data_IF_750359460809
#
_entry.id   IF_750359460809
#
_cell.length_a   1.000
_cell.length_b   1.000
_cell.length_c   1.000
_cell.angle_alpha   90.00
_cell.angle_beta   90.00
_cell.angle_gamma   90.00
#
_symmetry.space_group_name_H-M   'P 1'
#
loop_
_entity.id
_entity.type
_entity.pdbx_description
1 polymer ?
#
# COMPACT_ATOMS: atom_id res chain seq x y z
N UNK A 1 -13.37 28.91 -17.94
CA UNK A 1 -12.04 28.73 -17.27
C UNK A 1 -11.73 27.62 -18.48
N UNK A 2 -10.08 27.98 -18.85
CA UNK A 2 -9.23 26.48 -19.26
C UNK A 2 -8.33 26.07 -18.39
N UNK A 3 -8.27 25.01 -18.27
CA UNK A 3 -7.01 24.48 -17.74
C UNK A 3 -5.91 24.09 -18.67
N UNK A 4 -4.39 24.10 -18.21
CA UNK A 4 -3.39 23.75 -19.11
C UNK A 4 -3.57 22.23 -19.18
N UNK A 5 -2.84 21.41 -20.14
CA UNK A 5 -2.57 19.77 -19.71
C UNK A 5 -2.50 19.33 -18.50
N UNK A 6 -1.75 19.84 -17.94
CA UNK A 6 -1.55 19.35 -16.28
C UNK A 6 -2.52 19.50 -15.70
N UNK A 7 -3.72 20.71 -15.60
CA UNK A 7 -4.43 20.88 -15.05
C UNK A 7 -5.73 20.07 -14.86
N UNK A 8 -5.47 20.07 -16.42
CA UNK A 8 -6.81 19.17 -17.65
C UNK A 8 -6.96 17.32 -17.18
N UNK A 9 -5.55 16.98 -16.69
CA UNK A 9 -5.24 15.70 -16.19
C UNK A 9 -5.82 15.84 -14.84
N UNK A 10 -5.20 16.25 -14.07
CA UNK A 10 -5.28 16.21 -12.62
C UNK A 10 -6.50 16.95 -12.27
N UNK A 11 -7.12 17.24 -12.50
CA UNK A 11 -8.79 17.70 -12.12
C UNK A 11 -9.72 16.49 -12.73
N UNK A 12 -9.41 15.63 -13.88
CA UNK A 12 -10.25 14.33 -13.82
C UNK A 12 -10.77 13.61 -12.62
N UNK A 13 -11.92 13.39 -12.85
CA UNK A 13 -12.63 12.14 -11.46
C UNK A 13 -11.22 11.18 -11.93
N UNK A 14 -10.51 10.72 -11.04
CA UNK A 14 -9.03 9.87 -10.98
C UNK A 14 -10.25 8.53 -10.30
N UNK A 15 -10.28 7.42 -10.75
CA UNK A 15 -10.36 6.07 -10.14
C UNK A 15 -10.76 6.28 -8.86
N UNK A 16 -9.50 6.44 -8.05
CA UNK A 16 -9.33 6.49 -6.83
C UNK A 16 -9.95 7.39 -6.14
N UNK A 17 -10.08 8.85 -6.92
CA UNK A 17 -11.31 9.94 -6.30
C UNK A 17 -12.63 9.10 -6.60
N UNK A 18 -12.86 8.98 -7.50
CA UNK A 18 -14.50 7.89 -7.66
C UNK A 18 -14.48 7.33 -6.37
N UNK A 19 -13.65 6.08 -6.33
CA UNK A 19 -13.89 5.12 -5.41
C UNK A 19 -13.96 6.04 -3.76
N UNK A 20 -13.07 6.93 -3.52
CA UNK A 20 -13.38 7.45 -2.01
C UNK A 20 -14.62 8.53 -2.16
N UNK A 21 -14.88 8.97 -3.36
CA UNK A 21 -16.45 9.74 -3.12
C UNK A 21 -17.50 8.85 -3.04
N UNK A 22 -17.11 7.25 -3.69
CA UNK A 22 -18.48 6.08 -3.49
C UNK A 22 -18.56 5.90 -1.92
N UNK A 23 -17.44 5.75 -1.52
CA UNK A 23 -17.24 4.95 0.01
C UNK A 23 -18.25 5.96 1.11
N UNK A 24 -17.60 7.27 0.73
CA UNK A 24 -17.94 8.36 1.44
C UNK A 24 -19.23 8.41 1.49
N UNK A 25 -20.00 8.59 0.33
CA UNK A 25 -21.53 8.57 0.22
C UNK A 25 -22.00 7.04 0.85
N UNK A 26 -21.48 6.33 0.86
CA UNK A 26 -21.85 4.71 1.43
C UNK A 26 -21.92 4.97 2.55
N UNK A 27 -20.89 5.39 3.23
CA UNK A 27 -20.90 5.84 4.82
C UNK A 27 -22.19 6.69 5.80
N UNK A 28 -22.93 7.51 4.78
CA UNK A 28 -23.81 8.47 5.22
C UNK A 28 -25.02 7.44 5.63
N UNK A 29 -25.35 6.87 5.02
CA UNK A 29 -26.18 5.31 4.81
C UNK A 29 -26.26 5.00 6.46
N UNK A 30 -27.22 5.16 7.43
CA UNK A 30 -27.14 4.82 8.97
C UNK A 30 -26.80 3.31 9.13
N UNK A 31 -25.92 2.71 9.92
CA UNK A 31 -25.96 1.63 10.01
C UNK A 31 -24.75 1.08 9.10
N UNK A 32 -24.24 1.83 8.05
CA UNK A 32 -23.38 1.45 6.93
C UNK A 32 -22.19 0.09 7.27
N UNK A 33 -21.69 -0.75 6.84
CA UNK A 33 -20.67 -1.51 7.30
C UNK A 33 -19.42 -1.20 6.08
N UNK A 34 -18.26 -0.57 6.94
CA UNK A 34 -17.07 -0.14 5.83
C UNK A 34 -16.05 -1.24 5.85
N UNK A 35 -15.87 -2.22 4.97
CA UNK A 35 -14.96 -3.18 4.66
C UNK A 35 -14.37 -2.88 3.76
N UNK A 36 -14.49 -1.78 3.17
CA UNK A 36 -13.43 -0.98 1.73
C UNK A 36 -12.23 -0.25 2.63
N UNK A 37 -12.53 0.73 3.17
CA UNK A 37 -11.30 1.33 3.98
C UNK A 37 -10.07 1.17 4.26
N UNK A 38 -9.47 2.12 3.57
CA UNK A 38 -7.82 1.72 4.11
C UNK A 38 -6.97 2.36 5.39
N UNK A 39 -8.17 3.03 5.89
CA UNK A 39 -7.06 3.09 8.16
C UNK A 39 -6.85 2.01 8.28
N UNK A 40 -5.53 2.35 9.33
CA UNK A 40 -5.61 1.15 9.58
C UNK A 40 -6.51 1.01 11.26
N UNK A 41 -6.40 0.29 11.83
CA UNK A 41 -7.16 0.18 13.07
C UNK A 41 -6.55 0.87 14.24
N UNK A 42 -7.72 1.65 15.43
CA UNK A 42 -7.39 1.82 16.42
C UNK A 42 -7.00 0.80 17.55
N UNK A 43 -5.95 0.31 17.55
CA UNK A 43 -5.63 -0.50 18.43
C UNK A 43 -5.16 0.12 19.89
N UNK A 44 -5.94 -0.31 20.73
CA UNK A 44 -6.22 0.84 21.86
C UNK A 44 -4.55 1.12 22.77
N UNK A 45 -3.81 -0.22 22.63
CA UNK A 45 -2.32 -0.14 23.33
C UNK A 45 -1.96 1.21 22.24
N UNK A 46 -1.81 1.06 21.08
CA UNK A 46 -1.38 1.82 20.45
C UNK A 46 -1.75 3.58 20.98
N UNK A 47 -3.01 4.00 20.61
CA UNK A 47 -3.99 4.66 21.20
C UNK A 47 -3.47 5.25 22.15
N UNK A 48 -3.39 4.84 23.17
CA UNK A 48 -2.78 5.10 24.63
C UNK A 48 -1.44 5.44 24.71
N UNK A 49 -0.38 4.90 23.87
CA UNK A 49 1.07 5.21 23.68
C UNK A 49 1.03 6.54 22.67
N UNK A 50 0.40 6.45 21.87
CA UNK A 50 0.51 8.25 21.00
C UNK A 50 -0.09 9.07 21.99
N UNK A 51 -1.40 8.97 22.85
CA UNK A 51 -1.65 9.97 23.58
C UNK A 51 -0.16 10.52 24.82
N UNK A 52 0.50 9.53 25.09
CA UNK A 52 0.98 9.47 25.94
C UNK A 52 2.40 10.38 25.69
N UNK A 53 2.86 9.83 24.19
CA UNK A 53 3.68 10.65 24.03
C UNK A 53 3.78 11.82 23.83
N UNK A 54 2.65 12.34 22.68
CA UNK A 54 2.42 13.58 22.33
C UNK A 54 1.94 14.47 23.63
N UNK A 55 1.81 13.76 24.55
CA UNK A 55 1.93 14.73 26.33
C UNK A 55 3.13 15.37 26.63
N UNK A 56 3.95 13.74 26.46
CA UNK A 56 5.39 13.92 26.98
C UNK A 56 6.07 15.42 25.99
N UNK A 57 5.83 15.24 24.91
CA UNK A 57 6.29 15.79 23.97
C UNK A 57 5.57 17.48 23.46
N UNK A 58 4.46 17.55 24.11
CA UNK A 58 4.01 18.82 24.29
C UNK A 58 4.51 19.56 25.92
N UNK A 59 4.44 18.86 26.93
CA UNK A 59 5.29 19.39 28.05
C UNK A 59 6.85 19.40 28.01
N UNK A 60 7.46 19.08 27.21
CA UNK A 60 9.02 19.45 26.83
C UNK A 60 9.07 20.15 25.59
N UNK A 61 8.64 20.48 24.86
CA UNK A 61 8.27 21.83 24.12
C UNK A 61 8.67 21.42 22.70
N UNK A 62 8.73 19.90 22.52
CA UNK A 62 9.06 18.89 21.30
C UNK A 62 8.51 19.25 20.44
N UNK A 63 7.41 18.82 20.56
CA UNK A 63 5.69 19.69 20.04
C UNK A 63 5.40 20.26 19.14
N UNK A 64 5.72 21.69 20.03
CA UNK A 64 5.79 22.93 19.81
C UNK A 64 7.08 23.64 18.95
N UNK A 65 7.77 22.88 19.25
CA UNK A 65 9.31 23.43 18.00
C UNK A 65 8.84 22.30 16.84
N UNK A 66 8.26 21.10 16.68
CA UNK A 66 8.04 20.64 15.30
C UNK A 66 6.63 21.26 14.94
N UNK A 67 5.84 22.29 15.29
CA UNK A 67 4.89 22.31 14.70
C UNK A 67 5.39 23.68 14.16
N UNK A 68 6.09 24.31 15.06
CA UNK A 68 6.29 26.25 14.54
C UNK A 68 7.70 26.13 14.03
N UNK A 69 8.59 25.06 13.39
CA UNK A 69 9.78 25.34 12.96
C UNK A 69 9.64 24.47 11.56
N UNK A 70 10.01 25.01 10.22
CA UNK A 70 10.23 24.16 9.38
C UNK A 70 11.79 23.52 9.51
N UNK A 71 11.56 21.94 9.29
CA UNK A 71 12.49 21.56 8.63
C UNK A 71 13.30 21.60 7.18
N UNK A 72 14.62 20.99 6.93
CA UNK A 72 14.87 21.12 5.18
C UNK A 72 13.69 20.03 4.58
N UNK A 73 14.41 20.67 3.60
CA UNK A 73 13.28 19.60 2.32
C UNK A 73 13.75 18.57 2.11
N UNK A 74 14.83 17.65 2.72
CA UNK A 74 15.07 16.32 3.22
C UNK A 74 14.94 15.61 3.76
N UNK A 75 14.30 16.80 5.13
CA UNK A 75 13.23 16.18 6.42
C UNK A 75 14.01 16.34 7.63
N UNK A 76 13.41 16.33 8.63
CA UNK A 76 13.92 16.20 9.77
C UNK A 76 15.45 15.52 10.06
N UNK A 77 16.28 16.57 10.45
CA UNK A 77 17.61 15.72 10.31
C UNK A 77 17.79 14.71 11.65
N UNK A 78 17.60 15.23 12.36
CA UNK A 78 17.49 14.20 13.78
C UNK A 78 17.18 13.06 13.40
N UNK A 79 15.72 12.86 13.06
CA UNK A 79 15.13 11.48 12.52
C UNK A 79 15.71 11.02 11.19
N UNK A 80 16.58 11.48 10.60
CA UNK A 80 17.48 10.90 9.16
C UNK A 80 18.41 9.85 9.91
N UNK A 81 19.01 10.86 11.23
CA UNK A 81 20.31 9.90 11.97
C UNK A 81 20.10 8.68 12.73
N UNK A 82 18.98 9.56 13.31
CA UNK A 82 18.32 8.20 14.30
C UNK A 82 18.20 6.77 13.28
N UNK A 83 17.64 7.28 12.53
CA UNK A 83 16.60 5.95 11.25
C UNK A 83 17.99 5.33 10.63
N UNK A 84 19.28 5.78 9.97
CA UNK A 84 20.23 5.31 9.42
C UNK A 84 21.05 4.57 10.07
N UNK A 85 21.00 5.25 11.85
CA UNK A 85 21.25 4.26 12.51
C UNK A 85 21.20 2.72 13.27
N UNK A 86 19.68 2.93 13.08
CA UNK A 86 18.31 2.21 13.35
C UNK A 86 18.50 0.79 12.47
N UNK A 87 18.74 1.05 11.15
CA UNK A 87 18.86 0.24 10.26
C UNK A 87 20.35 -0.47 9.99
N UNK A 88 21.14 0.87 9.74
CA UNK A 88 22.39 -0.14 10.01
C UNK A 88 22.50 -1.32 11.52
N UNK A 89 22.50 -1.02 12.54
CA UNK A 89 22.32 -1.74 13.73
C UNK A 89 21.70 -2.91 13.70
N UNK A 90 20.06 -3.01 13.83
CA UNK A 90 19.55 -3.71 13.04
C UNK A 90 19.06 -4.81 11.61
N UNK A 91 19.73 -4.47 10.75
CA UNK A 91 19.43 -4.95 9.18
C UNK A 91 20.60 -5.30 8.71
N UNK A 92 21.88 -4.16 9.43
CA UNK A 92 23.48 -4.65 8.84
C UNK A 92 23.34 -3.45 7.42
N UNK A 93 22.36 -2.72 7.03
CA UNK A 93 22.42 -1.95 5.84
C UNK A 93 23.34 -1.04 5.73
N UNK A 94 24.20 -0.76 4.83
CA UNK A 94 25.32 0.33 4.71
C UNK A 94 24.47 1.42 4.03
N UNK A 95 24.03 2.21 5.00
CA UNK A 95 23.30 3.34 4.74
C UNK A 95 23.42 4.48 5.66
N UNK A 96 23.51 6.09 4.89
CA UNK A 96 23.85 7.37 6.14
C UNK A 96 22.65 7.68 6.28
N UNK A 97 22.45 9.12 6.61
CA UNK A 97 21.26 9.98 6.59
C UNK A 97 21.20 10.62 5.27
N UNK A 98 22.00 10.54 4.21
CA UNK A 98 22.36 11.01 2.82
C UNK A 98 21.43 10.06 1.83
N UNK A 99 20.96 8.97 2.08
CA UNK A 99 20.10 8.08 1.39
C UNK A 99 18.60 7.89 2.11
N UNK A 100 18.04 8.38 2.94
CA UNK A 100 17.07 8.57 3.49
C UNK A 100 16.37 9.90 3.02
N UNK A 101 15.20 10.08 2.94
CA UNK A 101 14.17 11.23 2.72
C UNK A 101 12.89 11.12 2.92
N UNK A 102 12.54 12.28 3.74
CA UNK A 102 10.91 11.84 4.17
C UNK A 102 10.57 12.85 3.39
N UNK A 103 8.56 12.36 3.03
CA UNK A 103 7.54 13.26 1.95
C UNK A 103 6.72 13.43 2.68
N UNK A 104 5.56 14.19 2.36
CA UNK A 104 3.97 14.43 2.90
C UNK A 104 3.30 12.78 2.88
N UNK A 105 3.85 11.75 3.09
CA UNK A 105 3.03 10.56 3.11
C UNK A 105 3.77 9.62 1.74
N UNK A 106 3.22 8.32 1.91
CA UNK A 106 3.89 7.76 0.56
C UNK A 106 3.85 7.79 -0.55
N UNK A 107 2.20 8.64 -0.85
CA UNK A 107 1.24 8.75 -1.80
C UNK A 107 2.24 10.04 -2.52
N UNK A 108 3.08 11.08 -1.79
CA UNK A 108 3.90 12.15 -2.63
C UNK A 108 5.18 11.24 -2.76
N UNK A 109 6.11 10.25 -2.27
CA UNK A 109 6.72 9.53 -2.33
C UNK A 109 6.39 9.01 -4.02
N UNK A 110 5.67 7.98 -4.47
CA UNK A 110 5.01 7.52 -5.74
C UNK A 110 4.82 8.48 -6.49
N UNK A 111 4.49 10.05 -6.12
CA UNK A 111 4.37 11.02 -7.21
C UNK A 111 5.21 10.99 -7.61
N UNK A 112 6.39 11.55 -6.84
CA UNK A 112 7.56 11.82 -7.27
C UNK A 112 8.86 10.43 -8.22
N UNK A 113 8.38 9.51 -7.53
CA UNK A 113 8.79 8.45 -7.82
C UNK A 113 9.01 7.77 -9.03
N UNK A 114 7.39 7.94 -9.85
CA UNK A 114 6.87 7.56 -11.09
C UNK A 114 7.08 8.90 -12.62
N UNK A 115 7.18 10.01 -11.73
CA UNK A 115 7.82 10.82 -12.78
C UNK A 115 9.32 11.07 -12.71
N UNK A 116 9.86 10.78 -12.01
CA UNK A 116 11.26 10.93 -11.91
C UNK A 116 11.92 9.91 -13.08
N UNK A 117 11.36 8.51 -12.92
CA UNK A 117 11.57 7.32 -13.85
C UNK A 117 11.25 6.91 -14.86
N UNK A 118 9.31 7.48 -14.57
CA UNK A 118 8.85 6.74 -16.27
C UNK A 118 8.66 8.49 -16.63
N UNK A 119 8.32 8.69 -17.75
CA UNK A 119 7.37 9.53 -18.34
C UNK A 119 8.40 9.86 -19.23
N UNK A 120 7.82 11.37 -19.81
CA UNK A 120 9.05 11.70 -21.40
C UNK A 120 10.38 11.87 -20.97
N UNK A 121 11.34 11.47 -21.64
CA UNK A 121 12.82 12.08 -22.06
C UNK A 121 12.93 13.00 -23.05
N UNK A 122 14.23 13.41 -22.87
CA UNK A 122 14.81 15.05 -23.68
C UNK A 122 15.11 14.28 -24.93
N UNK A 123 15.17 13.15 -25.49
CA UNK A 123 15.47 12.60 -26.48
C UNK A 123 13.47 12.34 -26.94
N UNK A 124 12.57 12.60 -26.40
CA UNK A 124 10.93 12.02 -26.89
C UNK A 124 10.62 11.16 -26.46
N UNK A 125 11.34 10.21 -25.90
CA UNK A 125 11.12 8.63 -25.89
C UNK A 125 10.22 8.36 -24.40
N UNK A 126 9.47 7.62 -24.46
CA UNK A 126 8.38 7.56 -23.16
C UNK A 126 8.86 6.35 -22.34
N UNK A 127 9.54 6.24 -21.38
CA UNK A 127 9.63 5.52 -20.24
C UNK A 127 8.47 5.09 -19.28
N UNK A 128 8.15 4.06 -19.04
CA UNK A 128 6.94 3.05 -17.98
C UNK A 128 7.31 2.65 -17.06
N UNK A 129 6.68 2.82 -15.79
CA UNK A 129 6.62 1.97 -14.81
C UNK A 129 6.07 0.65 -15.60
N UNK A 130 6.86 -0.42 -14.63
CA UNK A 130 6.41 -1.82 -14.99
C UNK A 130 6.25 -2.30 -13.36
N UNK A 131 4.92 -2.53 -13.08
CA UNK A 131 4.37 -4.40 -12.21
C UNK A 131 4.27 -5.17 -12.77
N UNK A 132 5.50 -5.96 -11.61
CA UNK A 132 5.47 -7.57 -12.58
C UNK A 132 4.87 -8.45 -12.09
N UNK A 133 3.89 -8.13 -11.16
CA UNK A 133 2.58 -8.68 -10.44
C UNK A 133 1.55 -7.94 -10.11
N UNK A 134 0.27 -7.93 -11.08
CA UNK A 134 -0.70 -7.36 -11.05
C UNK A 134 -1.17 -7.95 -9.91
N UNK A 135 -2.56 -8.21 -8.89
CA UNK A 135 -3.03 -6.64 -8.45
C UNK A 135 -1.97 -5.77 -8.00
N UNK A 136 -2.58 -4.19 -7.73
CA UNK A 136 -1.18 -3.14 -7.63
C UNK A 136 -2.35 -2.36 -7.01
N UNK A 137 -1.51 -1.32 -6.09
CA UNK A 137 -2.45 -0.30 -5.56
C UNK A 137 -3.06 0.69 -6.18
N UNK A 138 -4.33 0.67 -6.12
CA UNK A 138 -5.54 1.61 -6.86
C UNK A 138 -4.91 3.04 -6.85
N UNK A 139 -3.85 3.89 -6.29
CA UNK A 139 -3.09 5.25 -6.14
C UNK A 139 -2.74 5.29 -6.95
N UNK A 140 -1.99 4.22 -7.65
CA UNK A 140 -0.55 4.49 -8.89
C UNK A 140 -1.29 4.91 -10.03
N UNK A 141 -2.72 4.32 -10.16
CA UNK A 141 -3.24 4.49 -11.88
C UNK A 141 -2.95 5.69 -12.35
N UNK A 142 -3.28 6.89 -11.53
CA UNK A 142 -3.15 8.50 -11.98
C UNK A 142 -2.37 9.19 -11.56
N UNK A 143 -0.99 8.52 -11.23
CA UNK A 143 -0.14 9.83 -10.30
C UNK A 143 1.21 9.80 -11.72
N UNK A 144 0.87 9.36 -12.83
CA UNK A 144 1.59 10.07 -13.72
C UNK A 144 1.40 11.38 -14.62
N UNK A 145 2.35 12.11 -14.69
CA UNK A 145 2.35 13.01 -15.94
C UNK A 145 2.02 12.85 -17.39
N UNK A 146 2.40 12.00 -17.65
CA UNK A 146 2.03 11.16 -18.61
C UNK A 146 0.90 10.01 -18.69
N UNK A 147 0.12 10.14 -19.76
CA UNK A 147 -0.74 9.09 -20.31
C UNK A 147 -0.34 7.77 -20.31
N UNK A 148 -0.94 6.23 -19.52
CA UNK A 148 -0.28 5.11 -20.08
C UNK A 148 0.96 5.10 -19.52
N UNK A 149 0.82 5.86 -18.08
CA UNK A 149 2.51 5.86 -17.52
C UNK A 149 2.95 4.21 -17.51
N UNK A 150 2.29 3.34 -17.09
CA UNK A 150 2.02 1.85 -16.13
C UNK A 150 2.43 0.81 -17.20
N UNK A 151 2.83 -0.27 -17.40
CA UNK A 151 2.67 -1.81 -17.84
C UNK A 151 2.41 -2.65 -16.57
N UNK A 152 1.72 -3.46 -16.70
CA UNK A 152 1.53 -4.73 -15.49
C UNK A 152 1.58 -5.98 -16.25
N UNK A 153 2.23 -6.79 -16.05
CA UNK A 153 1.80 -8.64 -15.95
C UNK A 153 0.95 -9.47 -15.13
N UNK A 154 0.52 -10.45 -15.71
CA UNK A 154 -0.80 -11.10 -15.01
C UNK A 154 0.67 -12.03 -14.60
N UNK A 155 0.01 -12.18 -12.82
CA UNK A 155 0.63 -12.90 -12.04
C UNK A 155 0.37 -14.70 -12.45
N UNK A 156 1.58 -15.46 -12.12
CA UNK A 156 1.11 -17.17 -11.74
C UNK A 156 0.07 -17.48 -10.41
N UNK A 157 -0.98 -17.83 -10.47
CA UNK A 157 -1.70 -17.71 -9.74
C UNK A 157 -1.61 -19.89 -9.18
N UNK A 158 -1.13 -19.36 -7.46
CA UNK A 158 -0.59 -21.29 -7.43
C UNK A 158 -2.12 -21.26 -6.53
N UNK A 159 -2.85 -22.52 -6.76
CA UNK A 159 -4.21 -23.03 -5.65
C UNK A 159 -3.53 -23.44 -4.88
N UNK A 160 -3.93 -23.57 -3.63
CA UNK A 160 -3.53 -23.66 -2.08
C UNK A 160 -4.58 -24.36 -1.70
N UNK A 161 -4.40 -25.48 -0.47
CA UNK A 161 -5.57 -26.21 0.02
C UNK A 161 -6.26 -25.21 0.63
N UNK A 162 -7.36 -25.48 1.15
CA UNK A 162 -8.79 -24.94 1.73
C UNK A 162 -9.49 -23.43 1.39
N UNK A 163 -9.28 -24.16 0.24
CA UNK A 163 -9.75 -22.66 -0.65
C UNK A 163 -8.93 -21.47 -0.88
N UNK A 164 -7.64 -21.55 -0.68
CA UNK A 164 -6.46 -20.59 -0.75
C UNK A 164 -5.73 -20.58 -2.05
N UNK A 165 -5.66 -19.04 -2.42
CA UNK A 165 -4.50 -19.51 -3.36
C UNK A 165 -3.39 -18.06 -3.53
N UNK A 166 -2.29 -18.06 -4.56
CA UNK A 166 -1.24 -17.32 -4.03
C UNK A 166 -0.74 -16.92 -5.32
N UNK A 167 -0.63 -15.62 -5.47
CA UNK A 167 0.17 -15.17 -6.55
C UNK A 167 1.75 -14.94 -6.70
N UNK A 168 1.92 -14.97 -7.83
CA UNK A 168 3.82 -15.41 -8.03
C UNK A 168 4.04 -14.39 -9.44
N UNK A 169 5.52 -14.27 -9.14
CA UNK A 169 5.38 -13.54 -10.42
C UNK A 169 5.93 -14.53 -11.79
N UNK A 170 5.61 -14.22 -13.03
CA UNK A 170 5.20 -14.81 -14.09
C UNK A 170 6.66 -14.59 -14.56
N UNK A 171 7.88 -15.01 -14.59
CA UNK A 171 9.39 -14.50 -14.76
C UNK A 171 9.31 -14.87 -15.91
N UNK A 172 8.45 -16.29 -16.64
CA UNK A 172 8.66 -16.89 -18.05
C UNK A 172 7.79 -15.45 -19.06
N UNK A 173 7.24 -14.91 -18.77
CA UNK A 173 6.42 -13.76 -19.67
C UNK A 173 6.75 -12.55 -19.07
N UNK A 174 7.38 -12.16 -17.88
CA UNK A 174 7.60 -10.58 -17.47
C UNK A 174 8.66 -10.09 -18.77
N UNK A 175 8.15 -9.64 -19.33
CA UNK A 175 9.25 -8.33 -20.31
C UNK A 175 9.59 -7.06 -19.76
N UNK A 176 10.70 -6.64 -19.71
CA UNK A 176 11.57 -5.82 -19.45
C UNK A 176 12.20 -5.38 -21.11
N UNK A 177 11.81 -4.10 -21.15
CA UNK A 177 11.95 -3.71 -22.51
C UNK A 177 12.85 -1.96 -22.40
N UNK A 178 13.20 -1.44 -23.66
CA UNK A 178 14.15 -0.48 -23.82
C UNK A 178 12.98 0.95 -22.85
N UNK A 179 11.83 0.30 -22.72
CA UNK A 179 10.47 1.39 -22.38
C UNK A 179 10.71 1.32 -21.10
N UNK A 180 11.07 0.36 -20.48
CA UNK A 180 10.91 0.25 -18.67
C UNK A 180 11.63 1.46 -18.35
N UNK A 181 11.23 2.09 -17.21
CA UNK A 181 12.26 3.21 -16.65
C UNK A 181 12.26 2.90 -15.16
N UNK A 182 11.90 1.81 -14.68
CA UNK A 182 11.53 1.37 -13.32
C UNK A 182 10.48 -0.06 -13.06
N UNK A 183 10.81 -0.97 -12.16
CA UNK A 183 10.25 -1.81 -11.14
C UNK A 183 9.20 -1.70 -10.26
N UNK A 184 8.56 -1.99 -10.28
CA UNK A 184 7.65 -1.06 -8.58
C UNK A 184 6.48 -2.53 -8.49
N UNK A 185 6.90 -2.84 -6.96
CA UNK A 185 6.36 -4.15 -6.16
C UNK A 185 5.78 -3.66 -4.90
N UNK A 186 4.68 -3.80 -4.22
CA UNK A 186 4.53 -3.77 -3.16
C UNK A 186 5.07 -4.85 -2.42
N UNK A 187 4.80 -4.87 -1.22
CA UNK A 187 5.49 -6.04 -0.18
C UNK A 187 5.59 -5.89 1.54
N UNK A 188 4.13 -5.77 1.70
CA UNK A 188 2.72 -6.58 1.64
C UNK A 188 1.87 -6.22 0.25
N UNK A 189 0.90 -6.47 -0.60
CA UNK A 189 0.43 -5.70 -1.65
C UNK A 189 -0.94 -5.49 -1.16
N UNK A 190 -0.94 -4.24 -1.45
CA UNK A 190 -2.64 -3.67 -1.25
C UNK A 190 -3.23 -3.77 -2.37
N UNK A 191 -3.89 -4.75 -2.79
CA UNK A 191 -4.82 -4.84 -2.23
C UNK A 191 -4.78 -6.69 -1.71
N UNK A 192 -4.15 -7.56 -2.11
CA UNK A 192 -4.00 -8.76 -1.86
C UNK A 192 -3.36 -9.56 -0.91
N UNK A 193 -2.52 -8.44 0.37
CA UNK A 193 -2.13 -9.16 1.04
C UNK A 193 -0.49 -10.01 0.50
N UNK A 194 0.09 -10.29 -0.35
CA UNK A 194 0.79 -11.23 -0.97
C UNK A 194 2.17 -10.15 -0.38
N UNK A 195 2.92 -11.41 -0.17
CA UNK A 195 4.14 -11.13 -0.09
C UNK A 195 5.06 -12.05 -1.34
N UNK A 196 5.63 -11.03 -2.41
CA UNK A 196 6.56 -12.24 -2.81
C UNK A 196 8.01 -12.27 -1.85
N UNK A 197 8.14 -13.75 -2.72
CA UNK A 197 9.20 -14.60 -2.00
C UNK A 197 10.80 -13.78 -1.91
N UNK A 198 11.70 -13.94 -0.69
CA UNK A 198 13.16 -13.19 -1.13
C UNK A 198 13.78 -13.58 -2.41
N UNK A 199 13.44 -15.16 -2.76
CA UNK A 199 13.46 -15.63 -4.43
C UNK A 199 13.29 -14.41 -5.20
N UNK A 200 11.55 -14.86 -5.23
CA UNK A 200 11.00 -13.43 -6.42
C UNK A 200 11.90 -12.35 -6.66
N UNK A 201 11.90 -12.00 -5.60
CA UNK A 201 12.24 -10.25 -4.92
C UNK A 201 13.93 -9.98 -5.42
N UNK A 202 14.82 -11.28 -5.07
CA UNK A 202 16.22 -10.85 -5.17
C UNK A 202 16.07 -11.09 -6.71
N UNK A 203 15.43 -11.69 -7.58
CA UNK A 203 15.77 -11.81 -9.02
C UNK A 203 15.14 -10.70 -9.56
N UNK A 204 13.89 -9.93 -8.90
CA UNK A 204 13.18 -9.00 -9.92
C UNK A 204 14.92 -7.80 -9.39
N UNK A 205 15.77 -7.65 -8.31
CA UNK A 205 16.46 -7.04 -7.86
C UNK A 205 17.60 -7.17 -9.19
N UNK A 206 18.07 -8.29 -9.58
CA UNK A 206 19.06 -8.60 -10.46
C UNK A 206 18.90 -8.61 -12.17
N UNK A 207 17.09 -8.60 -12.71
CA UNK A 207 16.65 -7.91 -13.40
C UNK A 207 17.02 -6.70 -13.67
N UNK A 208 15.96 -5.23 -12.43
CA UNK A 208 16.31 -4.50 -12.62
C UNK A 208 17.58 -3.70 -12.91
N UNK A 209 18.90 -4.33 -12.08
CA UNK A 209 20.37 -4.42 -12.01
C UNK A 209 20.48 -4.77 -13.55
N UNK A 210 20.55 -5.47 -14.16
CA UNK A 210 20.83 -5.68 -15.71
C UNK A 210 20.11 -5.00 -16.78
N UNK A 211 19.02 -4.14 -16.23
CA UNK A 211 18.28 -3.04 -17.67
C UNK A 211 19.04 -1.61 -17.04
N UNK A 212 19.73 -1.84 -15.89
CA UNK A 212 19.99 -0.45 -14.97
C UNK A 212 19.26 0.37 -14.84
N UNK A 213 18.16 0.03 -14.58
CA UNK A 213 16.65 0.67 -13.81
C UNK A 213 16.49 0.52 -12.33
N UNK A 214 15.78 0.80 -11.32
CA UNK A 214 15.58 0.93 -9.92
C UNK A 214 14.34 -0.10 -9.41
N UNK A 215 14.77 -0.74 -8.63
CA UNK A 215 13.27 -1.44 -8.28
C UNK A 215 13.01 -0.73 -7.63
N UNK A 216 11.78 -0.08 -6.92
CA UNK A 216 11.14 0.53 -5.85
C UNK A 216 10.32 -0.33 -5.37
N UNK A 217 9.92 -0.74 -3.91
CA UNK A 217 9.56 -1.48 -2.81
C UNK A 217 8.54 -0.65 -2.41
N UNK A 218 7.19 -0.66 -2.12
CA UNK A 218 6.04 0.24 -1.21
C UNK A 218 6.44 -1.40 -0.39
N UNK A 219 6.98 -0.69 0.99
CA UNK A 219 7.24 -1.38 1.97
C UNK A 219 6.27 -0.67 3.44
N UNK A 220 5.37 -0.16 2.81
CA UNK A 220 4.43 0.40 3.24
C UNK A 220 3.80 0.06 4.64
N UNK A 221 3.09 -1.49 4.43
CA UNK A 221 2.91 -2.43 5.50
C UNK A 221 4.16 -3.08 6.17
N UNK A 222 5.33 -3.60 5.78
CA UNK A 222 6.43 -4.45 5.70
C UNK A 222 7.34 -4.15 6.77
N UNK A 223 7.89 -4.90 6.72
CA UNK A 223 9.60 -5.03 7.81
C UNK A 223 10.47 -3.52 7.38
N UNK A 224 11.06 -3.04 8.47
CA UNK A 224 11.48 -3.61 9.56
C UNK A 224 9.79 -3.10 10.70
N UNK A 225 9.48 -1.84 9.97
CA UNK A 225 7.94 -1.41 10.84
C UNK A 225 6.89 -1.09 9.88
N UNK A 226 5.53 -0.96 9.86
CA UNK A 226 5.10 -1.90 10.63
C UNK A 226 4.97 -2.76 11.02
N UNK A 227 5.65 -4.10 9.99
CA UNK A 227 5.89 -5.76 10.49
C UNK A 227 4.48 -6.20 10.31
N UNK A 228 3.64 -5.29 9.21
CA UNK A 228 2.06 -6.38 9.38
C UNK A 228 2.59 -7.05 8.15
N UNK A 229 3.21 -8.25 8.54
CA UNK A 229 3.64 -9.84 7.95
C UNK A 229 3.73 -10.49 8.41
N UNK A 230 2.63 -11.73 8.13
CA UNK A 230 2.57 -13.36 8.55
C UNK A 230 3.29 -14.57 8.11
N UNK A 231 4.19 -14.18 6.76
CA UNK A 231 5.21 -15.11 6.11
C UNK A 231 6.26 -14.51 6.46
N UNK A 232 7.14 -15.87 6.14
CA UNK A 232 8.73 -15.13 6.45
C UNK A 232 9.21 -14.43 4.91
N UNK A 233 9.77 -12.75 5.42
CA UNK A 233 10.36 -12.01 4.78
C UNK A 233 11.46 -11.56 5.36
N UNK A 234 12.51 -11.38 4.44
CA UNK A 234 13.66 -10.70 4.70
C UNK A 234 13.48 -8.80 4.36
N UNK A 235 13.44 -8.30 4.91
CA UNK A 235 14.05 -6.57 4.47
C UNK A 235 14.93 -6.81 3.93
N UNK A 236 14.70 -6.02 2.14
CA UNK A 236 16.28 -5.92 1.53
C UNK A 236 16.15 -4.64 1.25
N UNK A 237 17.78 -3.89 1.23
CA UNK A 237 17.70 -2.79 0.69
C UNK A 237 19.79 -3.01 -0.02
N UNK A 238 19.91 -2.47 -0.89
CA UNK A 238 21.12 -2.09 -1.65
C UNK A 238 20.69 -0.58 -2.68
N UNK A 239 22.00 0.04 -3.47
CA UNK A 239 21.75 0.95 -3.72
C UNK A 239 21.23 1.10 -4.85
N UNK A 240 20.95 0.20 -5.57
CA UNK A 240 20.00 -0.34 -6.76
C UNK A 240 17.81 -0.30 -6.04
N UNK A 241 17.71 -0.34 -4.98
CA UNK A 241 16.32 -0.19 -4.55
C UNK A 241 16.13 1.07 -4.15
N UNK A 242 14.79 1.54 -4.21
CA UNK A 242 14.66 2.57 -3.82
C UNK A 242 13.14 1.69 -3.03
N UNK A 243 13.68 2.05 -1.63
CA UNK A 243 12.25 1.20 -0.40
C UNK A 243 11.67 2.48 0.08
N UNK A 244 9.75 2.62 0.23
CA UNK A 244 9.23 3.27 0.25
C UNK A 244 8.53 2.60 1.83
N UNK A 245 8.98 3.83 2.62
CA UNK A 245 7.97 3.29 4.26
C UNK A 245 6.85 4.41 4.46
N UNK A 246 6.28 4.38 5.59
CA UNK A 246 4.97 5.33 5.60
C UNK A 246 4.95 4.53 7.11
N UNK A 247 4.49 6.17 7.82
CA UNK A 247 3.95 6.20 9.47
C UNK A 247 2.49 5.80 9.38
N UNK A 248 2.21 5.43 8.21
CA UNK A 248 0.54 5.73 7.98
C UNK A 248 0.04 4.01 9.10
N UNK A 249 0.84 3.19 8.82
CA UNK A 249 -0.04 1.54 8.80
C UNK A 249 0.69 1.51 10.25
N UNK A 250 1.70 2.30 10.73
CA UNK A 250 2.03 1.87 12.15
C UNK A 250 0.80 2.66 12.98
N UNK A 251 -0.30 3.52 12.50
CA UNK A 251 -1.17 3.96 13.41
C UNK A 251 -1.56 5.54 13.02
N UNK A 252 -0.75 6.26 12.55
CA UNK A 252 -0.56 7.65 12.25
C UNK A 252 -0.97 7.91 10.85
N UNK A 253 -1.69 7.94 10.16
CA UNK A 253 -2.25 8.07 9.13
C UNK A 253 -2.02 9.69 8.71
N UNK A 254 -2.72 10.57 10.27
CA UNK A 254 -2.52 11.50 9.76
C UNK A 254 -1.67 12.47 9.61
N UNK A 255 -0.45 12.06 10.57
CA UNK A 255 0.84 12.68 10.56
C UNK A 255 1.52 13.21 9.23
N UNK A 256 1.27 12.25 7.95
CA UNK A 256 1.80 12.44 7.05
C UNK A 256 3.03 12.39 6.42
N UNK A 257 3.10 11.47 6.98
CA UNK A 257 5.08 10.82 7.18
C UNK A 257 5.22 9.79 6.18
N UNK A 258 5.53 10.01 4.84
CA UNK A 258 6.44 8.72 4.30
C UNK A 258 8.00 9.39 4.30
N UNK A 259 8.72 7.81 3.97
CA UNK A 259 10.29 7.76 3.89
C UNK A 259 10.41 6.88 2.64
N UNK A 260 11.85 7.28 2.15
CA UNK A 260 12.06 7.39 0.98
C UNK A 260 13.57 6.62 1.30
N UNK A 261 14.30 5.08 0.73
CA UNK A 261 15.70 5.23 1.33
C UNK A 261 16.10 4.33 -0.36
N UNK A 262 17.14 5.14 -0.41
CA UNK A 262 18.20 5.20 -1.81
C UNK A 262 19.01 5.77 -1.73
N UNK A 263 19.84 5.57 -3.07
CA UNK A 263 21.13 6.31 -3.11
C UNK A 263 21.00 7.78 -3.21
N UNK A 264 22.26 8.41 -2.89
CA UNK A 264 22.75 9.32 -2.40
C UNK A 264 21.83 10.28 -3.81
N UNK A 265 22.39 10.37 -4.88
CA UNK A 265 21.68 10.32 -6.00
C UNK A 265 19.85 11.51 -6.52
N UNK A 266 18.80 9.89 -6.14
CA UNK A 266 18.08 9.82 -6.00
C UNK A 266 17.62 10.29 -4.59
N UNK A 267 18.24 10.59 -3.94
CA UNK A 267 18.01 11.49 -2.10
C UNK A 267 17.59 12.47 -2.77
N UNK A 268 19.08 12.98 -3.15
CA UNK A 268 19.00 14.41 -3.81
C UNK A 268 17.99 15.13 -4.92
N UNK A 269 17.64 14.11 -5.70
CA UNK A 269 16.06 14.58 -6.59
C UNK A 269 15.18 14.63 -5.64
N UNK A 270 14.91 13.91 -4.80
CA UNK A 270 13.45 13.89 -3.98
C UNK A 270 13.56 14.74 -3.30
N UNK A 271 14.75 15.14 -2.46
CA UNK A 271 14.87 16.68 -1.66
C UNK A 271 14.59 17.68 -2.51
N UNK A 272 14.99 17.93 -3.60
CA UNK A 272 15.22 19.21 -4.76
C UNK A 272 13.90 19.47 -4.96
N UNK A 273 12.67 18.40 -5.05
CA UNK A 273 11.39 18.08 -5.76
C UNK A 273 10.61 18.06 -4.40
N UNK A 274 10.79 18.06 -2.92
CA UNK A 274 10.26 18.44 -1.41
C UNK A 274 10.69 20.29 -1.60
N UNK A 275 11.48 20.47 -2.37
CA UNK A 275 11.99 21.99 -1.53
C UNK A 275 10.75 23.11 -2.46
N UNK A 276 10.53 22.22 -4.13
CA UNK A 276 9.52 22.88 -5.07
C UNK A 276 8.40 22.84 -5.04
N UNK A 277 8.04 21.69 -4.54
CA UNK A 277 6.50 21.12 -4.45
C UNK A 277 5.99 21.59 -2.72
N UNK A 278 6.42 21.58 -2.18
CA UNK A 278 5.95 21.54 -0.70
C UNK A 278 7.01 22.40 0.53
N UNK A 279 8.16 22.61 0.10
CA UNK A 279 8.60 23.57 0.48
C UNK A 279 9.87 22.83 1.69
N UNK A 280 8.95 22.09 2.64
CA UNK A 280 9.46 21.04 3.48
C UNK A 280 8.51 19.83 3.30
N UNK A 281 9.15 18.82 4.04
CA UNK A 281 8.10 17.69 4.59
C UNK A 281 6.99 18.03 6.24
N UNK A 282 6.04 17.50 6.42
CA UNK A 282 5.43 17.74 7.27
C UNK A 282 6.69 17.23 9.14
N UNK A 283 6.37 17.96 10.03
CA UNK A 283 7.67 18.00 11.49
C UNK A 283 7.06 17.31 12.28
N UNK A 284 5.51 16.87 12.42
CA UNK A 284 4.91 16.34 13.83
C UNK A 284 5.38 15.33 13.92
N UNK A 285 5.19 14.35 12.53
CA UNK A 285 5.34 12.85 12.19
C UNK A 285 6.35 12.42 12.42
N UNK A 286 7.75 13.09 11.91
CA UNK A 286 8.87 12.87 12.10
C UNK A 286 9.30 13.06 13.95
N UNK A 287 9.02 13.96 14.68
CA UNK A 287 9.59 14.46 16.01
C UNK A 287 8.74 12.65 16.88
N UNK A 288 7.70 12.71 16.25
CA UNK A 288 7.29 11.70 16.89
C UNK A 288 8.26 10.23 17.16
N UNK A 289 8.47 9.99 15.91
CA UNK A 289 9.51 8.84 15.31
C UNK A 289 10.94 8.86 16.25
N UNK A 290 11.16 10.20 16.23
CA UNK A 290 12.70 10.67 16.84
C UNK A 290 12.52 9.58 18.35
N UNK A 291 11.23 10.14 18.88
CA UNK A 291 11.35 9.76 20.33
C UNK A 291 11.01 8.27 20.38
N UNK A 292 9.97 8.13 19.42
CA UNK A 292 9.84 6.12 19.46
C UNK A 292 11.31 5.57 19.36
N UNK A 293 12.24 6.02 18.41
CA UNK A 293 13.60 5.60 18.20
C UNK A 293 14.28 5.68 19.39
N UNK A 294 14.43 6.97 19.99
CA UNK A 294 15.18 7.03 21.14
C UNK A 294 14.92 5.83 22.43
N UNK A 295 13.07 6.12 22.83
CA UNK A 295 12.74 4.71 23.65
C UNK A 295 13.17 3.56 23.06
N UNK A 296 13.26 2.85 21.91
CA UNK A 296 13.70 1.97 21.64
C UNK A 296 11.94 0.90 21.54
N UNK A 297 10.92 1.90 21.38
CA UNK A 297 9.43 1.39 21.20
C UNK A 297 9.16 0.97 19.89
N UNK A 298 9.43 1.67 18.60
CA UNK A 298 9.50 1.90 17.50
C UNK A 298 9.36 0.38 16.60
N UNK A 299 10.22 -0.39 17.08
CA UNK A 299 10.33 -1.95 16.45
C UNK A 299 9.90 -2.40 17.51
N UNK A 300 10.01 -2.56 18.58
CA UNK A 300 9.19 -3.37 20.16
C UNK A 300 7.63 -2.95 19.74
N UNK A 301 6.65 -2.47 19.48
CA UNK A 301 5.19 -2.11 19.34
C UNK A 301 5.10 -2.32 18.01
N UNK A 302 5.83 -2.65 16.53
CA UNK A 302 5.47 -3.55 15.75
C UNK A 302 5.61 -4.56 15.45
N UNK A 303 6.41 -5.16 16.71
CA UNK A 303 6.27 -7.08 16.74
C UNK A 303 5.25 -7.47 17.85
N UNK A 304 5.56 -6.62 19.30
CA UNK A 304 4.95 -6.96 20.18
C UNK A 304 3.42 -6.65 20.10
N UNK A 305 2.40 -5.76 19.23
CA UNK A 305 1.45 -4.96 19.38
C UNK A 305 0.68 -4.92 18.01
N UNK A 306 1.39 -4.60 17.51
CA UNK A 306 0.71 -4.11 15.87
C UNK A 306 0.50 -5.30 15.44
N UNK A 307 2.20 -6.14 14.70
CA UNK A 307 1.24 -8.04 14.24
C UNK A 307 0.96 -9.09 15.20
N UNK A 308 0.84 -8.59 16.16
CA UNK A 308 -0.14 -9.95 17.00
C UNK A 308 -1.69 -9.36 16.26
N UNK A 309 -1.62 -8.39 16.68
CA UNK A 309 -3.05 -8.03 16.64
C UNK A 309 -3.24 -7.87 15.35
N UNK A 310 -2.83 -7.86 14.34
CA UNK A 310 -3.50 -7.91 12.55
C UNK A 310 -3.48 -9.62 12.29
N UNK A 311 -2.83 -9.48 12.48
CA UNK A 311 -2.53 -11.59 12.53
C UNK A 311 -3.86 -12.06 13.36
N UNK A 312 -4.31 -12.16 14.19
CA UNK A 312 -5.28 -12.90 14.92
C UNK A 312 -6.70 -12.01 14.26
N UNK A 313 -6.82 -10.70 13.89
CA UNK A 313 -7.58 -10.39 13.31
C UNK A 313 -8.28 -10.91 12.21
N UNK A 314 -7.13 -11.33 11.26
CA UNK A 314 -7.13 -11.89 10.16
C UNK A 314 -7.39 -13.48 10.50
N UNK A 315 -6.84 -14.38 11.13
CA UNK A 315 -7.61 -15.34 11.50
C UNK A 315 -9.17 -15.32 11.69
N UNK A 316 -9.59 -14.92 12.92
CA UNK A 316 -10.95 -14.48 13.50
C UNK A 316 -11.78 -14.00 11.79
N UNK A 317 -11.53 -13.48 11.02
CA UNK A 317 -12.08 -12.79 10.08
C UNK A 317 -11.84 -13.90 8.69
N UNK A 318 -11.25 -14.80 8.16
CA UNK A 318 -11.41 -15.79 7.98
C UNK A 318 -12.08 -17.00 8.31
N UNK A 319 -12.54 -17.35 9.73
CA UNK A 319 -12.64 -18.05 10.30
C UNK A 319 -14.46 -17.31 10.02
N UNK A 320 -14.36 -16.58 10.43
CA UNK A 320 -15.85 -15.90 9.99
C UNK A 320 -16.35 -16.45 8.40
N UNK A 321 -15.66 -15.74 7.38
CA UNK A 321 -15.83 -16.34 5.64
C UNK A 321 -16.13 -16.95 5.68
N UNK A 322 -15.21 -18.22 5.98
CA UNK A 322 -15.51 -19.63 5.87
C UNK A 322 -16.97 -20.45 6.41
N UNK A 323 -17.51 -19.81 7.70
CA UNK A 323 -18.44 -20.19 8.21
C UNK A 323 -19.89 -20.00 7.23
N UNK A 324 -19.90 -18.98 6.45
CA UNK A 324 -20.72 -18.29 5.83
C UNK A 324 -20.51 -18.40 4.07
N UNK A 325 -19.20 -18.38 3.38
CA UNK A 325 -19.15 -19.16 2.34
C UNK A 325 -17.69 -20.18 2.19
N UNK A 326 -18.38 -21.12 1.39
CA UNK A 326 -17.92 -22.32 1.50
C UNK A 326 -16.35 -22.79 0.01
N UNK A 327 -15.43 -22.81 0.60
CA UNK A 327 -13.86 -23.09 -0.41
C UNK A 327 -14.66 -22.84 -2.08
N UNK A 328 -15.89 -23.73 -2.43
CA UNK A 328 -16.56 -23.58 -4.01
C UNK A 328 -16.73 -22.24 -4.04
N UNK A 329 -17.17 -21.13 -3.20
CA UNK A 329 -17.86 -20.04 -3.71
C UNK A 329 -17.08 -18.38 -3.46
N UNK A 330 -15.98 -18.86 -2.66
CA UNK A 330 -14.97 -18.21 -2.32
C UNK A 330 -13.43 -18.62 -2.28
N UNK A 331 -12.58 -18.34 -3.25
CA UNK A 331 -11.60 -18.12 -2.84
C UNK A 331 -11.02 -17.14 -2.13
N UNK A 332 -9.58 -17.29 -1.25
CA UNK A 332 -9.03 -16.57 -0.59
C UNK A 332 -7.29 -16.34 -0.62
N UNK A 333 -6.77 -15.68 -1.25
CA UNK A 333 -5.53 -15.06 -1.60
C UNK A 333 -4.91 -14.90 -0.17
N UNK A 334 -3.87 -16.64 -0.29
CA UNK A 334 -3.18 -16.85 1.50
C UNK A 334 -2.87 -14.97 2.03
N UNK A 335 -3.02 -15.54 3.29
CA UNK A 335 -3.04 -13.88 4.01
C UNK A 335 -1.46 -13.64 4.95
N UNK A 336 -0.90 -13.02 3.92
CA UNK A 336 0.37 -13.33 4.43
C UNK A 336 0.89 -11.67 4.85
N UNK A 337 -0.08 -10.85 4.60
CA UNK A 337 0.22 -8.94 5.68
C UNK A 337 -0.44 -7.91 4.94
N UNK A 338 -0.52 -7.23 5.29
CA UNK A 338 -1.24 -6.08 5.15
C UNK A 338 -2.66 -5.54 6.32
N UNK A 339 -3.27 -5.41 5.79
CA UNK A 339 -5.04 -5.52 6.50
C UNK A 339 -5.88 -5.45 5.63
N UNK A 340 -6.13 -6.08 4.44
CA UNK A 340 -6.95 -6.50 3.35
C UNK A 340 -6.88 -7.90 3.45
N UNK A 341 -7.65 -8.70 2.96
CA UNK A 341 -8.31 -9.96 2.08
C UNK A 341 -8.31 -9.83 1.28
N UNK A 342 -8.44 -10.97 -0.17
CA UNK A 342 -8.23 -10.34 -1.38
C UNK A 342 -9.18 -11.54 -1.88
N UNK A 343 -10.37 -11.80 -2.18
CA UNK A 343 -11.41 -12.20 -2.28
C UNK A 343 -11.75 -12.35 -4.01
N UNK A 344 -11.50 -14.22 -4.28
CA UNK A 344 -12.29 -14.33 -5.75
C UNK A 344 -13.20 -15.03 -5.56
N UNK A 345 -14.01 -14.90 -6.48
CA UNK A 345 -15.31 -15.71 -6.39
C UNK A 345 -15.65 -16.08 -8.14
N UNK A 346 -15.05 -17.02 -8.22
CA UNK A 346 -14.19 -17.50 -9.18
C UNK A 346 -15.65 -18.28 -9.98
N UNK A 347 -15.82 -17.95 -11.00
CA UNK A 347 -17.63 -18.69 -11.89
C UNK A 347 -18.62 -18.11 -11.58
N UNK A 348 -18.65 -16.74 -10.96
CA UNK A 348 -19.71 -15.96 -10.27
C UNK A 348 -20.43 -15.32 -11.62
N UNK A 349 -21.90 -15.64 -11.80
CA UNK A 349 -22.77 -15.27 -13.27
C UNK A 349 -23.12 -13.65 -12.89
N UNK A 350 -22.15 -13.12 -11.91
CA UNK A 350 -22.22 -11.68 -12.15
C UNK A 350 -20.76 -10.94 -12.07
N UNK A 351 -20.43 -9.86 -12.43
CA UNK A 351 -19.03 -9.18 -12.06
C UNK A 351 -19.10 -8.47 -10.54
N UNK A 352 -18.08 -8.32 -10.30
CA UNK A 352 -17.78 -7.75 -8.73
C UNK A 352 -18.37 -6.32 -8.59
N UNK A 353 -18.11 -5.39 -9.68
CA UNK A 353 -18.94 -4.09 -9.83
C UNK A 353 -20.91 -4.29 -9.55
N UNK A 354 -20.97 -5.06 -10.10
CA UNK A 354 -22.89 -6.08 -9.80
C UNK A 354 -22.61 -5.92 -8.45
N UNK A 355 -21.93 -6.96 -8.09
CA UNK A 355 -22.14 -7.39 -6.69
C UNK A 355 -21.76 -6.51 -5.81
N UNK A 356 -20.96 -5.49 -5.62
CA UNK A 356 -20.82 -4.52 -4.97
C UNK A 356 -22.15 -3.46 -5.11
N UNK A 357 -22.34 -3.27 -5.70
CA UNK A 357 -24.14 -1.83 -5.86
C UNK A 357 -24.98 -3.12 -5.25
N UNK A 358 -25.17 -4.14 -5.27
CA UNK A 358 -26.27 -4.90 -4.76
C UNK A 358 -25.57 -4.51 -3.02
N UNK A 359 -24.38 -4.58 -2.61
CA UNK A 359 -24.14 -4.54 -1.46
C UNK A 359 -24.04 -3.38 -0.60
N UNK A 360 -23.48 -2.22 -1.33
CA UNK A 360 -23.85 -0.89 -1.28
C UNK A 360 -25.26 -0.71 -1.17
N UNK A 361 -26.44 -1.34 -2.02
CA UNK A 361 -28.06 -0.72 -1.71
C UNK A 361 -27.91 -1.57 -0.20
N UNK A 362 -27.40 -2.06 0.86
CA UNK A 362 -27.85 -3.11 2.04
C UNK A 362 -26.33 -2.37 3.07
N UNK A 363 -26.02 -1.44 2.63
CA UNK A 363 -25.23 -0.78 3.95
C UNK A 363 -23.71 -1.79 3.70
N UNK A 364 -23.44 -2.55 3.06
CA UNK A 364 -21.73 -3.14 3.38
C UNK A 364 -21.04 -2.46 1.58
N UNK A 365 -19.89 -1.69 2.23
CA UNK A 365 -19.20 -1.32 1.36
C UNK A 365 -17.53 -2.30 1.63
N UNK A 366 -17.56 -2.47 -0.21
CA UNK A 366 -15.94 -3.20 -0.17
C UNK A 366 -15.74 -2.56 -1.55
N UNK A 367 -14.24 -3.50 -2.07
CA UNK A 367 -14.05 -2.72 -3.21
C UNK A 367 -13.76 -3.77 -4.55
N UNK A 368 -14.74 -3.29 -5.57
CA UNK A 368 -14.35 -4.02 -6.73
C UNK A 368 -13.18 -4.00 -7.37
N UNK A 369 -12.79 -5.47 -7.81
CA UNK A 369 -11.27 -5.69 -8.16
C UNK A 369 -10.32 -5.45 -9.22
N UNK A 370 -11.54 -4.97 -10.18
CA UNK A 370 -10.79 -4.40 -11.32
C UNK A 370 -10.14 -2.92 -11.58
N UNK A 371 -10.68 -2.00 -10.12
CA UNK A 371 -9.69 -1.10 -9.99
C UNK A 371 -8.19 -1.21 -9.56
N UNK A 372 -7.93 -2.44 -9.25
CA UNK A 372 -6.36 -2.91 -8.30
C UNK A 372 -5.48 -3.36 -9.82
N UNK A 373 -5.93 -3.11 -11.08
CA UNK A 373 -5.15 -3.62 -12.13
C UNK A 373 -4.43 -2.69 -13.20
N UNK A 374 -3.56 -1.82 -12.40
CA UNK A 374 -3.13 -0.16 -13.26
C UNK A 374 -2.12 -1.10 -14.67
N UNK A 375 -2.40 -0.47 -16.05
CA UNK A 375 -1.48 -0.41 -16.88
C UNK A 375 -1.43 -2.05 -17.48
N UNK A 376 -2.39 -2.72 -16.96
CA UNK A 376 -3.53 -4.28 -17.68
C UNK A 376 -3.21 -3.80 -19.43
N UNK A 377 -3.14 -4.37 -19.66
CA UNK A 377 -3.60 -3.69 -21.40
C UNK A 377 -4.93 -4.90 -21.96
N UNK A 378 -4.82 -6.02 -21.63
CA UNK A 378 -5.65 -7.25 -21.53
C UNK A 378 -6.59 -7.75 -21.29
N UNK A 379 -7.84 -7.66 -21.47
CA UNK A 379 -8.78 -8.40 -21.06
C UNK A 379 -8.90 -9.44 -19.88
N UNK A 380 -9.21 -9.28 -18.60
CA UNK A 380 -8.79 -10.85 -17.56
C UNK A 380 -9.71 -11.03 -17.27
N UNK A 381 -10.68 -12.03 -17.20
CA UNK A 381 -12.29 -12.03 -16.48
C UNK A 381 -12.17 -11.86 -15.07
N UNK A 382 -10.74 -12.52 -14.91
CA UNK A 382 -10.31 -12.44 -12.81
C UNK A 382 -10.29 -11.28 -12.46
N UNK A 383 -10.32 -10.28 -13.25
CA UNK A 383 -10.16 -8.70 -12.44
C UNK A 383 -11.83 -8.23 -12.06
N UNK A 384 -12.24 -9.19 -12.45
CA UNK A 384 -14.19 -8.69 -12.56
C UNK A 384 -14.73 -10.05 -11.50
N UNK A 385 -13.47 -11.03 -11.20
CA UNK A 385 -14.24 -11.65 -10.07
C UNK A 385 -13.82 -11.99 -8.74
N UNK A 386 -12.74 -10.56 -8.75
CA UNK A 386 -12.13 -10.56 -7.22
C UNK A 386 -12.57 -9.27 -6.55
N UNK A 387 -12.37 -9.02 -5.08
CA UNK A 387 -12.78 -8.10 -4.29
C UNK A 387 -12.02 -7.91 -3.15
N UNK A 388 -11.81 -6.56 -2.80
CA UNK A 388 -10.78 -6.28 -1.70
C UNK A 388 -11.53 -6.06 -0.39
N UNK A 389 -11.89 -6.77 0.37
CA UNK A 389 -12.54 -6.69 2.06
C UNK A 389 -11.00 -6.30 3.34
N UNK A 390 -11.67 -5.45 3.64
CA UNK A 390 -10.31 -5.00 5.02
C UNK A 390 -10.73 -5.18 6.41
N UNK A 391 -9.92 -5.88 7.30
CA UNK A 391 -10.13 -7.05 8.16
C UNK A 391 -10.11 -6.16 9.49
N UNK A 392 -9.72 -4.99 9.59
CA UNK A 392 -9.71 -4.24 10.41
C UNK A 392 -10.88 -3.40 11.62
N UNK A 393 -12.20 -3.78 10.97
CA UNK A 393 -13.77 -3.34 11.40
C UNK A 393 -13.59 -4.44 13.10
N UNK A 394 -14.54 -4.58 13.94
CA UNK A 394 -14.62 -5.62 15.15
C UNK A 394 -15.33 -6.56 14.35
N UNK A 395 -15.22 -7.66 14.88
CA UNK A 395 -16.09 -8.51 14.36
C UNK A 395 -16.73 -8.86 13.85
N UNK A 396 -18.05 -8.58 14.59
CA UNK A 396 -19.27 -8.74 14.88
C UNK A 396 -20.00 -7.51 13.75
N UNK A 397 -18.87 -6.67 13.23
CA UNK A 397 -19.15 -5.84 12.10
C UNK A 397 -18.91 -6.70 10.66
N UNK A 398 -17.29 -7.42 10.75
CA UNK A 398 -17.32 -8.08 9.99
C UNK A 398 -18.39 -9.38 9.06
N UNK A 399 -18.44 -9.87 10.43
CA UNK A 399 -19.92 -10.88 10.51
C UNK A 399 -21.31 -10.69 9.71
N UNK A 400 -21.90 -9.79 10.18
CA UNK A 400 -22.62 -8.77 9.37
C UNK A 400 -22.48 -8.37 7.86
N UNK A 401 -21.43 -7.74 7.97
CA UNK A 401 -21.08 -7.56 6.57
C UNK A 401 -20.93 -9.06 5.49
N UNK A 402 -20.24 -10.04 5.84
CA UNK A 402 -19.60 -11.34 5.62
C UNK A 402 -21.20 -12.01 5.39
N UNK A 403 -21.96 -11.93 6.17
CA UNK A 403 -23.64 -12.47 5.93
C UNK A 403 -24.43 -12.45 4.61
N UNK A 404 -24.21 -11.03 4.82
CA UNK A 404 -24.80 -9.95 3.75
C UNK A 404 -24.40 -10.30 2.18
N UNK A 405 -22.62 -10.43 2.21
CA UNK A 405 -22.10 -10.97 1.22
C UNK A 405 -22.28 -12.57 0.54
N UNK A 406 -22.91 -13.14 1.85
CA UNK A 406 -22.81 -14.70 1.17
C UNK A 406 -24.21 -14.58 0.82
N UNK A 407 -25.27 -13.84 1.08
CA UNK A 407 -26.78 -13.98 0.62
C UNK A 407 -26.91 -13.30 -0.32
N UNK A 408 -26.22 -12.38 -0.70
CA UNK A 408 -25.59 -12.04 -2.30
C UNK A 408 -25.51 -12.38 -3.36
N UNK A 409 -24.15 -13.53 -2.91
CA UNK A 409 -23.47 -14.20 -3.73
C UNK A 409 -25.00 -15.85 -4.14
N UNK A 410 -25.33 -16.02 -2.71
CA UNK A 410 -26.23 -17.62 -3.30
C UNK A 410 -27.08 -16.33 -4.42
N UNK A 411 -27.62 -15.76 -3.96
CA UNK A 411 -29.26 -14.80 -5.05
C UNK A 411 -28.34 -14.53 -6.22
N UNK A 412 -27.50 -14.21 -6.66
CA UNK A 412 -26.77 -14.24 -8.04
C UNK A 412 -26.65 -15.82 -8.57
N UNK A 413 -26.07 -16.55 -8.09
CA UNK A 413 -26.42 -18.12 -8.05
C UNK A 413 -27.61 -18.56 -8.41
N UNK A 414 -28.71 -18.12 -7.82
CA UNK A 414 -29.74 -18.76 -8.10
C UNK A 414 -30.69 -17.76 -9.24
N UNK A 415 -30.38 -16.51 -9.48
CA UNK A 415 -31.03 -15.65 -10.69
C UNK A 415 -30.17 -16.39 -11.78
N UNK A 416 -29.43 -17.35 -11.87
CA UNK A 416 -28.49 -17.75 -13.28
C UNK A 416 -29.17 -18.58 -13.35
N UNK A 417 -29.81 -19.71 -12.98
CA UNK A 417 -31.00 -20.83 -12.96
C UNK A 417 -32.31 -20.40 -13.68
#
# INVERSE_FOLDING_TARGET
>A
MTFSLFGDKFTRHSGITLLMEDLNDGLRTPGAIMLGGGNPAQIPEMQDYFQTLLTDMLESGKATDALCNYDGPQGKTELLTLLAGMLREKLGWDIEPQNIALTNGSQSAFFYLFNLFAGRRADGRVKKGLFPLAPEYIGYADAGLEEDLFVSARPNIELLPEGQFKYHVDFEHLHIGEETGMICVSRPTNPTGNVITDEELLKLDALANQHGIPLVIDNAYGVPFPGIIFSEARPLWNPNIVLCMSLSKLGLPGSRCGIIIANEKIITAITNMNGIISLAPGGIGPAMMCEMIKRNDLLRLSETVIKPFYYQRVQETIAIIRRYLPEDRCLIHKPEGAIFLWLWFKDLPITTEQLYQRLKARGVLMVPGHNFFPGLDKPWPHTHQCMRMNYVPEPEKIEAGVKILAEEIERAWAESH
#
